data_IF_372467197076
#
_entry.id   IF_372467197076
#
_cell.length_a   1.000
_cell.length_b   1.000
_cell.length_c   1.000
_cell.angle_alpha   90.00
_cell.angle_beta   90.00
_cell.angle_gamma   90.00
#
_symmetry.space_group_name_H-M   'P 1'
#
loop_
_entity.id
_entity.type
_entity.pdbx_description
1 polymer ?
#
# COMPACT_ATOMS: atom_id res chain seq x y z
N UNK A 1 -54.96 20.19 -27.03
CA UNK A 1 -53.93 19.75 -25.65
C UNK A 1 -53.97 18.57 -24.99
N UNK A 2 -55.08 17.52 -25.42
CA UNK A 2 -54.69 16.05 -25.10
C UNK A 2 -53.89 15.17 -25.11
N UNK A 3 -53.48 15.54 -26.51
CA UNK A 3 -52.55 14.63 -27.34
C UNK A 3 -50.91 15.16 -26.80
N UNK A 4 -50.62 16.12 -26.50
CA UNK A 4 -49.02 16.59 -26.00
C UNK A 4 -48.94 15.89 -25.14
N UNK A 5 -50.04 15.80 -23.91
CA UNK A 5 -49.31 15.16 -22.69
C UNK A 5 -49.35 13.76 -22.97
N UNK A 6 -49.70 13.13 -23.48
CA UNK A 6 -49.44 11.00 -24.10
C UNK A 6 -48.10 11.40 -24.62
N UNK A 7 -47.88 12.00 -25.88
CA UNK A 7 -46.89 12.06 -26.40
C UNK A 7 -45.26 12.08 -25.10
N UNK A 8 -45.46 13.43 -24.39
CA UNK A 8 -44.50 13.04 -23.18
C UNK A 8 -44.39 12.29 -22.09
N UNK A 9 -45.59 11.75 -21.76
CA UNK A 9 -45.63 10.07 -21.43
C UNK A 9 -45.15 9.38 -21.48
N UNK A 10 -45.00 8.74 -22.89
CA UNK A 10 -44.37 7.94 -23.65
C UNK A 10 -42.87 8.31 -23.84
N UNK A 11 -42.30 9.68 -24.11
CA UNK A 11 -41.06 9.87 -24.45
C UNK A 11 -40.28 9.94 -22.83
N UNK A 12 -40.65 9.81 -21.74
CA UNK A 12 -40.40 9.61 -20.51
C UNK A 12 -40.29 8.17 -20.35
N UNK A 13 -41.17 7.31 -20.76
CA UNK A 13 -41.48 5.56 -20.25
C UNK A 13 -40.03 5.41 -21.15
N UNK A 14 -39.70 5.97 -22.46
CA UNK A 14 -38.42 5.75 -23.09
C UNK A 14 -36.94 5.42 -22.62
N UNK A 15 -37.32 6.76 -21.89
CA UNK A 15 -36.07 7.19 -21.56
C UNK A 15 -35.85 6.29 -19.52
N UNK A 16 -36.35 5.74 -19.35
CA UNK A 16 -36.36 4.97 -18.24
C UNK A 16 -35.89 3.74 -18.44
N UNK A 17 -35.89 2.80 -19.71
CA UNK A 17 -34.92 1.45 -19.91
C UNK A 17 -33.59 1.20 -20.51
N UNK A 18 -33.19 3.13 -20.76
CA UNK A 18 -32.04 3.08 -21.11
C UNK A 18 -30.72 2.83 -20.11
N UNK A 19 -31.12 3.58 -18.51
CA UNK A 19 -30.65 3.75 -17.10
C UNK A 19 -30.61 2.73 -16.60
N UNK A 20 -30.48 1.47 -16.65
CA UNK A 20 -29.95 0.50 -15.65
C UNK A 20 -29.37 -1.16 -16.84
N UNK A 21 -28.21 -0.34 -17.67
CA UNK A 21 -26.60 -1.35 -17.71
C UNK A 21 -25.85 -0.94 -16.77
N UNK A 22 -26.15 -1.59 -16.12
CA UNK A 22 -25.34 -1.46 -14.85
C UNK A 22 -24.16 -2.02 -14.95
N UNK A 23 -23.29 -1.70 -14.56
CA UNK A 23 -21.50 -1.92 -14.55
C UNK A 23 -21.13 -3.43 -13.52
N UNK A 24 -22.72 -4.24 -13.50
CA UNK A 24 -22.49 -5.39 -13.34
C UNK A 24 -21.89 -6.53 -14.15
N UNK A 25 -22.38 -6.23 -15.36
CA UNK A 25 -21.67 -7.22 -16.73
C UNK A 25 -20.31 -6.82 -16.77
N UNK A 26 -19.89 -5.68 -16.80
CA UNK A 26 -18.35 -5.88 -16.39
C UNK A 26 -17.85 -6.30 -15.81
N UNK A 27 -17.87 -6.61 -14.13
CA UNK A 27 -17.16 -7.11 -13.60
C UNK A 27 -17.63 -8.81 -13.57
N UNK A 28 -18.49 -9.20 -14.13
CA UNK A 28 -19.03 -10.64 -14.49
C UNK A 28 -18.35 -11.03 -15.76
N UNK A 29 -17.97 -10.27 -16.78
CA UNK A 29 -17.03 -10.58 -18.08
C UNK A 29 -15.84 -10.47 -17.71
N UNK A 30 -14.84 -9.75 -16.69
CA UNK A 30 -13.84 -9.80 -16.79
C UNK A 30 -13.76 -11.22 -15.46
N UNK A 31 -14.46 -11.78 -15.03
CA UNK A 31 -14.65 -13.03 -14.03
C UNK A 31 -14.76 -14.24 -14.95
N UNK A 32 -15.85 -14.19 -15.82
CA UNK A 32 -15.69 -14.94 -16.90
C UNK A 32 -14.74 -14.96 -17.89
N UNK A 33 -13.79 -13.82 -18.36
CA UNK A 33 -12.86 -13.92 -19.30
C UNK A 33 -11.60 -14.19 -18.24
N UNK A 34 -11.11 -14.06 -17.60
CA UNK A 34 -9.83 -14.68 -16.79
C UNK A 34 -9.78 -16.23 -16.19
N UNK A 35 -11.29 -16.13 -16.06
CA UNK A 35 -11.74 -17.45 -15.61
C UNK A 35 -11.03 -17.40 -13.81
N UNK A 36 -9.94 -16.78 -13.93
CA UNK A 36 -9.34 -17.00 -12.44
C UNK A 36 -8.97 -15.69 -11.88
N UNK A 37 -9.14 -15.86 -10.44
CA UNK A 37 -8.76 -14.65 -9.52
C UNK A 37 -7.17 -14.44 -8.96
N UNK A 38 -6.61 -13.82 -9.16
CA UNK A 38 -5.76 -14.24 -8.08
C UNK A 38 -5.25 -12.87 -7.28
N UNK A 39 -4.81 -13.62 -5.81
CA UNK A 39 -4.57 -12.12 -4.87
C UNK A 39 -2.76 -12.52 -5.13
N UNK A 40 -2.16 -11.18 -4.00
CA UNK A 40 -0.64 -11.14 -3.82
C UNK A 40 -0.78 -11.33 -2.80
N UNK A 41 -0.27 -11.71 -1.45
CA UNK A 41 0.34 -11.51 -0.04
C UNK A 41 1.43 -11.55 0.16
N UNK A 42 2.28 -10.71 0.94
CA UNK A 42 3.54 -10.37 0.85
C UNK A 42 3.73 -10.76 2.81
N UNK A 43 4.92 -11.04 3.50
CA UNK A 43 5.05 -11.26 4.14
C UNK A 43 5.60 -9.95 5.38
N UNK A 44 5.41 -9.71 6.19
CA UNK A 44 5.70 -8.33 6.54
C UNK A 44 7.06 -7.51 6.25
N UNK A 45 7.85 -8.57 6.64
CA UNK A 45 9.35 -8.11 6.32
C UNK A 45 10.10 -7.98 4.45
N UNK A 46 9.24 -7.86 3.91
CA UNK A 46 9.28 -7.85 2.78
C UNK A 46 9.50 -6.41 2.43
N UNK A 47 10.98 -6.17 2.13
CA UNK A 47 11.48 -4.77 1.98
C UNK A 47 13.06 -4.65 1.69
N UNK A 48 12.94 -3.44 1.02
CA UNK A 48 14.24 -2.66 0.72
C UNK A 48 14.27 -1.53 1.62
N UNK A 49 15.30 -1.62 2.25
CA UNK A 49 15.80 -0.93 3.39
C UNK A 49 17.21 -0.53 3.39
N UNK A 50 17.62 0.70 3.35
CA UNK A 50 19.07 1.15 3.45
C UNK A 50 19.15 2.33 4.25
N UNK A 51 20.37 2.81 4.22
CA UNK A 51 20.59 4.31 5.12
C UNK A 51 21.40 5.04 4.29
N UNK A 52 20.57 6.37 3.90
CA UNK A 52 20.42 7.40 3.36
C UNK A 52 21.64 8.11 3.53
N UNK A 53 22.96 8.51 2.68
CA UNK A 53 24.56 9.05 2.75
C UNK A 53 24.00 10.33 3.49
N UNK A 54 24.82 10.20 4.81
CA UNK A 54 24.34 11.72 5.67
C UNK A 54 24.85 13.30 5.12
N UNK A 55 23.93 14.01 5.35
CA UNK A 55 23.94 15.33 4.81
C UNK A 55 23.70 16.22 3.30
N UNK A 56 23.20 14.99 3.04
CA UNK A 56 22.39 15.12 1.34
C UNK A 56 21.25 15.47 1.72
N UNK A 57 20.14 15.68 0.67
CA UNK A 57 18.88 15.80 0.97
C UNK A 57 18.19 14.33 0.15
N UNK A 58 17.12 14.03 0.73
CA UNK A 58 17.08 12.19 0.59
C UNK A 58 16.79 12.21 -0.67
N UNK A 59 16.53 13.22 -1.56
CA UNK A 59 16.16 12.72 -2.52
C UNK A 59 17.28 12.16 -4.00
N UNK A 60 18.40 13.20 -3.28
CA UNK A 60 19.96 13.12 -4.11
C UNK A 60 20.47 12.23 -2.91
N UNK A 61 20.53 11.95 -2.33
CA UNK A 61 21.69 10.74 -1.33
C UNK A 61 21.38 9.65 -1.67
N UNK A 62 22.40 8.33 -1.96
CA UNK A 62 23.08 7.22 -2.28
C UNK A 62 22.70 6.43 -1.18
N UNK A 63 22.11 5.62 -1.64
CA UNK A 63 21.34 4.64 -0.28
C UNK A 63 22.27 3.80 -0.30
N UNK A 64 22.70 2.98 1.00
CA UNK A 64 23.39 1.84 1.39
C UNK A 64 22.27 1.18 1.71
N UNK A 65 22.22 -0.23 1.30
CA UNK A 65 21.08 -1.14 1.42
C UNK A 65 21.63 -2.04 2.68
N UNK A 66 20.19 -1.98 3.47
CA UNK A 66 20.97 -2.99 4.59
C UNK A 66 20.06 -4.16 4.82
N UNK A 67 19.07 -4.22 3.99
CA UNK A 67 18.13 -5.40 3.83
C UNK A 67 17.58 -5.21 2.52
N UNK A 68 17.26 -6.52 1.62
CA UNK A 68 16.71 -6.72 0.52
C UNK A 68 16.20 -7.95 0.46
N UNK A 69 14.76 -8.24 0.81
CA UNK A 69 14.06 -8.93 1.27
C UNK A 69 12.66 -8.88 0.34
N UNK A 70 12.71 -10.01 -0.38
CA UNK A 70 10.62 -10.25 -0.70
C UNK A 70 10.63 -11.90 -0.37
N UNK A 71 9.13 -12.01 0.30
CA UNK A 71 8.39 -13.17 0.19
C UNK A 71 7.00 -12.84 0.02
N UNK A 72 6.87 -13.26 -1.08
CA UNK A 72 5.15 -13.03 -1.41
C UNK A 72 4.47 -14.40 -1.98
N UNK A 73 3.43 -14.70 -1.51
CA UNK A 73 2.45 -15.84 -2.41
C UNK A 73 1.72 -15.09 -3.48
N UNK A 74 1.26 -15.84 -4.52
CA UNK A 74 0.54 -16.04 -5.47
C UNK A 74 -0.73 -16.61 -5.26
N UNK A 75 -2.00 -16.95 -4.67
CA UNK A 75 -3.04 -17.70 -4.51
C UNK A 75 -4.35 -17.05 -5.48
N UNK A 76 -4.60 -18.48 -5.33
CA UNK A 76 -6.39 -18.55 -6.30
C UNK A 76 -6.75 -17.96 -5.12
N UNK A 77 -7.99 -17.02 -5.23
CA UNK A 77 -8.84 -16.15 -4.91
C UNK A 77 -10.28 -16.79 -5.00
N UNK A 78 -10.49 -16.81 -6.75
CA UNK A 78 -11.64 -17.22 -7.10
C UNK A 78 -11.88 -17.94 -7.93
N UNK A 79 -12.50 -18.36 -8.95
CA UNK A 79 -12.41 -19.07 -10.18
C UNK A 79 -12.13 -20.45 -10.39
N UNK A 80 -11.25 -20.31 -11.59
CA UNK A 80 -10.70 -22.20 -11.52
C UNK A 80 -9.18 -22.04 -12.43
N UNK A 81 -8.72 -22.82 -12.13
CA UNK A 81 -7.61 -23.32 -12.67
C UNK A 81 -7.51 -24.17 -13.94
N UNK A 82 -8.61 -24.66 -14.60
CA UNK A 82 -9.01 -25.79 -15.50
C UNK A 82 -8.11 -24.92 -16.93
N UNK A 83 -8.31 -23.62 -17.00
CA UNK A 83 -7.77 -23.07 -18.37
C UNK A 83 -6.52 -22.21 -17.73
N UNK A 84 -5.83 -22.38 -16.98
CA UNK A 84 -4.10 -22.00 -16.82
C UNK A 84 -3.37 -22.67 -17.45
N UNK A 85 -2.83 -22.01 -18.28
CA UNK A 85 -0.91 -22.35 -18.78
C UNK A 85 -0.48 -21.83 -17.82
N UNK A 86 0.10 -20.89 -17.28
CA UNK A 86 0.54 -20.90 -16.36
C UNK A 86 0.56 -19.18 -15.92
N UNK A 87 1.00 -18.79 -14.60
CA UNK A 87 1.07 -17.30 -14.54
C UNK A 87 2.78 -16.89 -14.42
N UNK A 88 2.92 -15.42 -14.82
CA UNK A 88 3.95 -15.00 -14.85
C UNK A 88 4.21 -13.78 -14.27
N UNK A 89 4.99 -13.67 -13.12
CA UNK A 89 5.33 -12.72 -12.18
C UNK A 89 6.44 -11.95 -13.05
N UNK A 90 6.11 -10.54 -13.61
CA UNK A 90 6.87 -9.42 -13.82
C UNK A 90 7.14 -8.72 -13.12
N UNK A 91 8.67 -8.11 -12.89
CA UNK A 91 8.85 -6.64 -11.78
C UNK A 91 9.28 -5.70 -12.76
N UNK A 92 8.82 -4.50 -12.30
CA UNK A 92 9.50 -3.42 -13.15
C UNK A 92 10.30 -2.10 -12.03
N UNK A 93 10.92 -1.07 -12.28
CA UNK A 93 11.92 -0.34 -11.80
C UNK A 93 11.29 1.08 -12.39
N UNK A 94 10.47 1.81 -11.18
CA UNK A 94 9.73 3.33 -11.22
C UNK A 94 9.00 3.04 -12.07
N UNK A 95 8.26 2.02 -12.50
CA UNK A 95 7.13 2.12 -13.67
C UNK A 95 7.97 2.27 -15.40
N UNK A 96 8.95 1.47 -15.78
CA UNK A 96 9.98 1.13 -16.46
C UNK A 96 9.18 -0.32 -16.74
N UNK A 97 10.34 -0.49 -17.74
CA UNK A 97 9.83 -2.23 -18.71
C UNK A 97 10.02 -2.93 -17.49
N UNK A 98 8.39 -3.94 -17.84
CA UNK A 98 8.85 -4.75 -17.35
C UNK A 98 9.36 -6.07 -17.86
N UNK A 99 9.58 -7.03 -16.71
CA UNK A 99 10.76 -7.74 -16.91
C UNK A 99 10.10 -9.50 -16.30
N UNK A 100 10.30 -10.29 -16.84
CA UNK A 100 10.01 -11.81 -16.81
C UNK A 100 10.69 -11.60 -15.37
N UNK A 101 10.27 -12.59 -13.91
CA UNK A 101 11.21 -12.68 -12.68
C UNK A 101 11.12 -14.15 -12.88
N UNK A 102 9.26 -14.76 -12.56
CA UNK A 102 9.40 -16.04 -12.40
C UNK A 102 7.99 -16.45 -13.30
N UNK A 103 7.91 -17.72 -13.25
CA UNK A 103 6.72 -18.61 -13.69
C UNK A 103 6.61 -19.59 -13.59
N UNK A 104 4.87 -19.92 -13.03
CA UNK A 104 4.52 -21.55 -12.58
C UNK A 104 3.10 -21.77 -13.43
N UNK A 105 3.20 -23.24 -13.26
CA UNK A 105 1.83 -23.36 -13.54
C UNK A 105 0.48 -24.56 -12.98
N UNK A 106 1.45 -23.56 -11.52
CA UNK A 106 0.65 -24.26 -10.15
C UNK A 106 0.13 -22.70 -9.37
N UNK A 107 -0.89 -23.12 -8.66
CA UNK A 107 -1.49 -21.95 -7.45
C UNK A 107 -1.54 -22.98 -6.30
N UNK A 108 -1.35 -22.64 -4.81
CA UNK A 108 -0.83 -21.18 -4.05
C UNK A 108 1.00 -21.23 -5.25
N UNK A 109 1.56 -20.36 -5.64
CA UNK A 109 2.86 -20.15 -5.50
C UNK A 109 3.96 -19.00 -4.92
N UNK A 110 5.05 -19.20 -4.41
CA UNK A 110 5.74 -18.86 -3.20
C UNK A 110 6.66 -18.22 -4.12
N UNK A 111 7.36 -16.82 -4.12
CA UNK A 111 8.35 -16.80 -4.82
C UNK A 111 9.40 -15.67 -3.44
N UNK A 112 10.58 -16.34 -3.14
CA UNK A 112 11.31 -16.04 -2.32
C UNK A 112 12.69 -15.58 -3.27
N UNK A 113 13.02 -14.10 -2.62
CA UNK A 113 14.50 -13.22 -3.24
C UNK A 113 14.82 -12.49 -1.84
N UNK A 114 16.41 -12.79 -1.41
CA UNK A 114 16.79 -12.88 -0.41
C UNK A 114 17.78 -11.65 -0.52
N UNK A 115 18.15 -11.27 -1.86
CA UNK A 115 19.51 -10.39 -2.01
C UNK A 115 19.14 -9.55 -2.71
N UNK A 116 19.64 -8.18 -2.73
CA UNK A 116 19.61 -6.69 -3.62
C UNK A 116 19.62 -7.25 -5.29
N UNK A 117 20.88 -7.52 -5.38
CA UNK A 117 21.22 -8.34 -7.07
C UNK A 117 20.10 -9.13 -7.86
N UNK A 118 19.77 -9.93 -6.87
CA UNK A 118 18.57 -10.66 -7.70
C UNK A 118 17.37 -10.06 -7.66
N UNK A 119 16.80 -8.94 -6.80
CA UNK A 119 16.02 -7.94 -6.98
C UNK A 119 16.07 -7.18 -8.36
N UNK A 120 16.98 -6.45 -8.04
CA UNK A 120 17.63 -5.70 -9.23
C UNK A 120 18.27 -6.51 -11.05
N UNK A 121 18.22 -7.31 -10.70
CA UNK A 121 18.20 -8.20 -11.72
C UNK A 121 17.42 -7.86 -12.87
N UNK A 122 18.44 -7.61 -14.21
CA UNK A 122 17.30 -7.12 -15.38
C UNK A 122 16.81 -5.45 -15.44
N UNK A 123 16.66 -4.92 -14.47
CA UNK A 123 16.66 -3.71 -14.67
C UNK A 123 17.64 -2.67 -15.49
N UNK A 124 18.50 -2.83 -15.41
CA UNK A 124 19.86 -2.27 -15.83
C UNK A 124 20.14 -1.19 -14.38
N UNK A 125 19.17 -1.02 -13.12
CA UNK A 125 19.62 -0.27 -11.79
C UNK A 125 20.70 -1.05 -10.96
N UNK A 126 21.49 -0.54 -10.54
CA UNK A 126 22.63 -0.74 -9.46
C UNK A 126 22.95 -0.25 -8.33
N UNK A 127 22.99 -0.56 -6.81
CA UNK A 127 22.82 -0.15 -5.57
C UNK A 127 23.08 1.19 -5.50
N UNK A 128 23.88 1.97 -6.21
CA UNK A 128 24.79 3.11 -6.28
C UNK A 128 23.72 3.81 -7.15
N UNK A 129 22.66 3.37 -7.80
CA UNK A 129 21.25 4.08 -8.28
C UNK A 129 20.24 4.66 -7.46
N UNK A 130 19.83 2.93 -6.86
CA UNK A 130 18.79 3.66 -6.00
C UNK A 130 18.96 5.02 -4.79
N UNK A 131 17.31 4.98 -4.85
CA UNK A 131 17.13 6.80 -4.06
C UNK A 131 15.84 5.90 -2.90
N UNK A 132 15.84 6.67 -1.86
CA UNK A 132 14.36 6.62 -0.85
C UNK A 132 13.00 7.61 -1.86
N UNK A 133 12.19 6.50 -2.02
CA UNK A 133 11.18 6.50 -2.59
C UNK A 133 11.08 5.78 -4.23
N UNK A 134 12.19 5.32 -4.48
CA UNK A 134 12.36 4.32 -5.30
C UNK A 134 11.69 2.96 -5.29
N UNK A 135 10.71 2.34 -6.03
CA UNK A 135 9.45 1.44 -6.71
C UNK A 135 9.86 0.45 -7.10
N UNK A 136 10.18 -0.87 -6.82
CA UNK A 136 10.04 -2.12 -7.35
C UNK A 136 8.48 -2.63 -7.76
N UNK A 137 7.75 -2.85 -8.61
CA UNK A 137 6.75 -3.32 -8.75
C UNK A 137 6.55 -4.50 -9.23
N UNK A 138 5.99 -5.29 -8.67
CA UNK A 138 5.79 -6.77 -8.87
C UNK A 138 4.41 -7.09 -9.45
N UNK A 139 4.15 -7.40 -10.93
CA UNK A 139 2.63 -7.70 -11.83
C UNK A 139 2.54 -9.01 -11.77
N UNK A 140 1.12 -10.00 -11.36
CA UNK A 140 0.82 -11.11 -11.90
C UNK A 140 0.25 -11.12 -13.41
N UNK A 141 0.51 -12.18 -14.20
CA UNK A 141 0.28 -12.26 -15.52
C UNK A 141 -0.57 -13.58 -15.15
N UNK A 142 -1.84 -13.64 -16.02
CA UNK A 142 -2.38 -15.15 -15.84
C UNK A 142 -2.33 -15.61 -17.82
N UNK A 143 -1.68 -16.20 -18.04
CA UNK A 143 -1.85 -17.22 -19.35
C UNK A 143 -2.90 -18.37 -19.38
N UNK A 144 -3.25 -18.14 -20.35
CA UNK A 144 -4.96 -19.77 -20.85
C UNK A 144 -4.19 -20.62 -21.82
N UNK A 145 -5.08 -21.50 -21.96
CA UNK A 145 -4.50 -22.78 -22.96
C UNK A 145 -5.06 -21.88 -24.52
N UNK A 146 -5.63 -21.12 -24.55
CA UNK A 146 -6.24 -20.82 -25.43
C UNK A 146 -5.18 -19.69 -26.21
N UNK A 147 -4.02 -19.41 -25.12
CA UNK A 147 -3.41 -18.15 -25.26
C UNK A 147 -3.54 -16.83 -25.33
N UNK A 148 -4.57 -16.58 -24.65
CA UNK A 148 -4.93 -15.36 -24.14
C UNK A 148 -4.76 -15.10 -22.71
N UNK A 149 -4.16 -13.69 -22.55
CA UNK A 149 -3.21 -13.51 -21.39
C UNK A 149 -3.64 -12.12 -20.58
N UNK A 150 -4.00 -12.12 -19.09
CA UNK A 150 -5.10 -11.34 -18.46
C UNK A 150 -3.81 -10.58 -17.48
N UNK A 151 -4.06 -9.18 -17.14
CA UNK A 151 -3.48 -9.08 -16.41
C UNK A 151 -4.32 -8.22 -15.64
N UNK A 152 -4.36 -8.47 -13.96
CA UNK A 152 -5.35 -7.63 -12.73
C UNK A 152 -5.06 -6.25 -12.93
N UNK A 153 -5.69 -5.51 -13.11
CA UNK A 153 -5.93 -3.94 -13.29
C UNK A 153 -6.16 -3.36 -11.58
N UNK A 154 -6.10 -4.09 -10.67
CA UNK A 154 -5.83 -4.13 -9.13
C UNK A 154 -4.88 -4.17 -8.31
N UNK A 155 -4.70 -4.34 -7.24
CA UNK A 155 -3.88 -4.52 -5.99
C UNK A 155 -4.20 -5.60 -5.78
N UNK A 156 -4.97 -6.89 -6.00
CA UNK A 156 -4.84 -7.90 -5.96
C UNK A 156 -3.86 -9.13 -6.92
N UNK A 157 -3.68 -8.05 -7.62
CA UNK A 157 -2.17 -9.05 -8.42
C UNK A 157 -0.82 -8.42 -8.23
N UNK A 158 -0.69 -7.18 -7.82
CA UNK A 158 0.11 -6.42 -7.77
C UNK A 158 0.49 -6.10 -6.31
N UNK A 159 1.96 -6.17 -6.45
CA UNK A 159 2.90 -5.74 -4.92
C UNK A 159 4.16 -5.01 -5.21
N UNK A 160 4.26 -4.01 -4.23
CA UNK A 160 4.96 -3.30 -4.40
C UNK A 160 6.60 -2.83 -2.96
N UNK A 161 7.79 -3.05 -3.53
CA UNK A 161 8.95 -2.52 -2.66
C UNK A 161 8.88 -1.05 -2.73
N UNK A 162 8.90 -0.54 -1.26
CA UNK A 162 9.77 0.68 -1.78
C UNK A 162 11.05 0.79 -1.11
N UNK A 163 12.08 1.73 -1.90
CA UNK A 163 13.32 1.91 -0.95
C UNK A 163 13.07 3.07 -0.10
N UNK A 164 13.13 2.18 1.70
CA UNK A 164 12.83 2.96 2.36
C UNK A 164 14.38 2.56 3.60
N UNK A 165 14.09 4.06 4.50
CA UNK A 165 14.75 3.64 5.40
C UNK A 165 13.81 3.93 6.99
N UNK A 166 13.46 2.83 7.98
CA UNK A 166 12.65 3.23 8.86
C UNK A 166 13.47 2.83 10.04
N UNK A 167 12.76 3.53 10.78
CA UNK A 167 13.22 3.64 12.44
C UNK A 167 12.65 2.39 13.08
N UNK A 168 12.84 2.03 14.69
CA UNK A 168 12.29 0.74 14.89
C UNK A 168 11.68 1.47 15.97
N UNK A 169 10.19 1.48 15.47
CA UNK A 169 9.23 2.35 16.42
C UNK A 169 8.11 1.44 16.97
N UNK A 170 8.08 -0.19 16.50
CA UNK A 170 7.43 -1.02 17.17
C UNK A 170 7.53 -0.92 18.56
N UNK A 171 6.56 -0.90 19.83
CA UNK A 171 6.53 -1.05 21.07
C UNK A 171 5.60 -0.05 22.21
N UNK A 172 6.22 0.06 23.30
CA UNK A 172 5.21 1.09 24.62
C UNK A 172 6.07 1.91 24.34
N UNK A 173 4.74 3.26 24.49
CA UNK A 173 5.45 4.44 24.63
C UNK A 173 4.34 5.22 25.48
N UNK A 174 4.80 5.95 26.48
CA UNK A 174 4.03 6.85 27.49
C UNK A 174 3.90 8.25 26.69
N UNK A 175 2.40 8.67 27.09
CA UNK A 175 2.10 9.75 26.89
C UNK A 175 1.85 10.50 27.91
N UNK A 176 2.12 12.20 27.88
CA UNK A 176 1.93 12.69 29.37
C UNK A 176 1.01 13.73 29.05
N UNK A 177 -0.06 13.19 29.86
CA UNK A 177 -1.53 14.04 29.12
C UNK A 177 -2.06 14.66 30.97
N UNK A 178 -3.03 15.75 31.12
CA UNK A 178 -3.02 16.26 31.63
C UNK A 178 -3.26 15.32 33.55
N UNK A 179 -4.16 14.48 32.82
CA UNK A 179 -4.70 13.12 33.35
C UNK A 179 -3.35 12.09 34.15
N UNK A 180 -2.52 12.72 33.68
CA UNK A 180 -1.06 11.40 33.96
C UNK A 180 -0.66 11.18 32.58
N UNK A 181 0.36 10.03 33.09
CA UNK A 181 1.09 9.52 31.85
C UNK A 181 0.22 8.11 31.65
N UNK A 182 0.20 7.98 30.33
CA UNK A 182 -1.07 6.85 29.79
C UNK A 182 0.08 5.91 28.69
N UNK A 183 0.32 4.66 28.81
CA UNK A 183 0.84 3.58 27.74
C UNK A 183 0.29 3.45 26.40
N UNK A 184 0.57 3.73 25.49
CA UNK A 184 0.24 3.34 24.04
C UNK A 184 0.90 2.69 23.63
N UNK A 185 0.18 1.77 22.50
CA UNK A 185 1.02 1.02 21.79
C UNK A 185 1.11 0.84 20.37
N UNK A 186 2.51 1.24 19.50
CA UNK A 186 3.05 1.35 18.43
C UNK A 186 3.52 -0.13 18.01
N UNK A 187 2.26 -0.97 16.78
CA UNK A 187 2.67 -1.79 16.00
C UNK A 187 2.96 -1.58 14.63
N UNK A 188 4.10 -2.55 13.76
CA UNK A 188 4.51 -2.42 13.16
C UNK A 188 3.28 -2.73 11.98
N UNK A 189 3.20 -2.48 11.15
CA UNK A 189 1.99 -2.84 10.09
C UNK A 189 3.15 -3.51 8.56
N UNK A 190 4.15 -2.74 8.62
CA UNK A 190 5.19 -3.13 7.15
C UNK A 190 6.49 -1.94 7.29
N UNK A 191 7.28 -1.88 6.95
CA UNK A 191 8.52 -1.57 6.86
C UNK A 191 8.32 0.06 6.24
N UNK A 192 8.61 1.08 7.56
CA UNK A 192 7.89 2.07 7.63
C UNK A 192 6.39 2.51 7.30
N UNK A 193 5.39 1.40 8.21
CA UNK A 193 4.30 1.61 8.43
C UNK A 193 3.71 1.34 9.78
N UNK A 194 3.45 2.35 10.50
CA UNK A 194 2.89 1.77 11.75
C UNK A 194 1.53 2.41 11.94
N UNK A 195 0.81 1.88 13.31
CA UNK A 195 -0.34 1.82 13.67
C UNK A 195 0.14 2.26 15.22
N UNK A 196 -0.46 3.14 15.52
CA UNK A 196 -0.84 3.54 16.94
C UNK A 196 -1.87 3.36 17.00
N UNK A 197 -2.30 3.08 19.11
CA UNK A 197 -3.67 1.96 19.40
C UNK A 197 -4.82 3.26 19.72
N UNK A 198 -4.58 4.87 19.71
CA UNK A 198 -5.06 5.76 20.30
C UNK A 198 -4.79 6.80 19.25
N UNK A 199 -5.98 7.64 18.77
CA UNK A 199 -5.99 8.82 17.91
C UNK A 199 -5.18 9.97 18.96
N UNK A 200 -3.88 10.15 18.15
CA UNK A 200 -3.24 11.56 18.27
C UNK A 200 -2.94 12.24 19.86
N UNK A 201 -2.75 11.12 20.56
CA UNK A 201 -2.59 11.68 22.13
C UNK A 201 -4.13 11.84 22.95
N UNK A 202 -5.30 11.33 22.10
CA UNK A 202 -6.33 11.49 23.30
C UNK A 202 -6.53 10.61 24.12
N UNK A 203 -6.23 10.74 25.12
CA UNK A 203 -6.94 10.01 26.36
C UNK A 203 -8.13 9.20 25.89
N UNK A 204 -8.12 7.99 26.25
CA UNK A 204 -9.27 6.68 25.98
C UNK A 204 -10.22 6.76 25.29
N UNK A 205 -9.60 7.88 23.69
CA UNK A 205 -9.67 7.81 22.30
C UNK A 205 -10.38 6.60 21.97
N UNK A 206 -9.50 5.43 22.09
CA UNK A 206 -9.76 3.40 21.12
C UNK A 206 -9.51 3.93 19.62
N UNK A 207 -9.07 4.86 19.11
CA UNK A 207 -9.24 5.08 17.55
C UNK A 207 -7.81 4.92 17.08
N UNK A 208 -7.90 3.77 17.01
CA UNK A 208 -6.34 3.37 15.93
C UNK A 208 -6.36 4.57 14.85
N UNK A 209 -4.90 5.16 14.77
CA UNK A 209 -4.36 5.96 13.49
C UNK A 209 -2.98 5.08 12.93
N UNK A 210 -2.58 5.28 11.79
CA UNK A 210 -1.97 4.90 10.66
C UNK A 210 -1.03 5.87 10.41
N UNK A 211 0.65 6.02 10.54
CA UNK A 211 1.60 6.66 10.25
C UNK A 211 2.88 5.81 9.39
N UNK A 212 3.15 7.17 9.18
CA UNK A 212 4.51 6.39 8.19
C UNK A 212 5.64 7.13 8.63
N UNK A 213 6.87 6.46 8.65
CA UNK A 213 8.35 6.43 8.97
C UNK A 213 8.83 6.78 7.74
N UNK A 214 10.05 7.71 7.38
CA UNK A 214 10.47 7.62 6.09
C UNK A 214 12.19 8.64 6.95
N UNK A 215 12.55 7.52 6.90
CA UNK A 215 13.82 7.95 7.48
C UNK A 215 14.48 8.78 9.13
N UNK A 216 12.77 7.98 9.73
CA UNK A 216 12.74 9.17 11.32
C UNK A 216 11.98 10.45 11.02
N UNK A 217 11.58 11.24 9.31
CA UNK A 217 10.27 11.22 9.48
C UNK A 217 9.12 10.71 9.47
N UNK A 218 7.78 11.83 9.64
CA UNK A 218 6.96 10.77 10.72
C UNK A 218 5.69 11.33 9.86
N UNK A 219 4.91 10.62 9.10
CA UNK A 219 3.61 11.41 8.48
C UNK A 219 2.63 11.01 8.94
N UNK A 220 1.35 11.59 9.18
CA UNK A 220 -0.13 10.75 9.71
C UNK A 220 -0.91 11.19 8.78
N UNK A 221 -1.92 10.59 7.52
CA UNK A 221 -2.98 10.71 6.98
C UNK A 221 -4.02 9.83 7.28
N UNK A 222 -5.00 10.00 7.88
CA UNK A 222 -5.97 9.15 8.28
C UNK A 222 -7.14 10.32 8.17
N UNK A 223 -7.68 8.97 8.52
CA UNK A 223 -9.72 9.65 8.20
C UNK A 223 -10.66 9.68 9.62
N UNK A 224 -11.13 10.96 9.91
CA UNK A 224 -11.91 10.15 11.20
C UNK A 224 -13.03 9.89 10.95
N UNK A 225 -13.86 9.28 12.01
CA UNK A 225 -15.52 8.77 12.02
C UNK A 225 -15.96 9.54 10.71
N UNK A 226 -15.79 10.89 10.70
CA UNK A 226 -16.88 11.82 9.72
C UNK A 226 -16.15 12.51 8.59
N UNK A 227 -15.45 11.60 8.03
CA UNK A 227 -14.50 11.93 6.98
C UNK A 227 -13.58 12.89 7.21
N UNK A 228 -13.69 13.66 8.01
CA UNK A 228 -12.68 14.75 8.45
C UNK A 228 -10.90 14.53 8.48
N UNK A 229 -10.01 14.75 7.84
CA UNK A 229 -8.46 14.34 8.05
C UNK A 229 -8.04 14.51 9.22
N UNK A 230 -7.04 13.31 9.47
CA UNK A 230 -6.27 12.93 10.61
C UNK A 230 -4.74 13.56 9.87
N UNK A 231 -4.13 14.79 10.72
CA UNK A 231 -2.75 15.29 10.14
C UNK A 231 -1.90 14.70 11.29
N UNK A 232 -1.40 14.80 11.13
CA UNK A 232 0.21 14.76 12.01
C UNK A 232 1.82 15.11 10.95
N UNK A 233 2.48 15.44 11.44
CA UNK A 233 3.95 15.66 10.93
C UNK A 233 4.77 15.46 12.36
N UNK A 234 6.06 15.08 12.05
CA UNK A 234 6.97 15.15 13.35
C UNK A 234 8.20 13.79 12.89
N UNK A 235 8.39 13.72 13.93
CA UNK A 235 10.62 13.04 13.64
C UNK A 235 10.99 12.23 15.04
N UNK A 236 11.57 11.31 14.54
CA UNK A 236 12.77 10.11 15.45
C UNK A 236 13.14 11.25 16.08
N UNK A 237 13.26 11.30 17.54
CA UNK A 237 15.05 11.77 18.32
C UNK A 237 16.03 10.61 18.36
N UNK A 238 16.71 10.94 19.14
CA UNK A 238 18.37 10.28 19.02
C UNK A 238 18.06 9.36 20.23
N UNK A 239 16.77 9.09 21.28
CA UNK A 239 16.14 8.46 22.12
C UNK A 239 15.10 7.40 21.78
N UNK A 240 14.98 7.34 20.32
CA UNK A 240 13.70 6.55 19.39
C UNK A 240 12.28 7.25 20.29
N UNK A 241 11.99 8.64 20.91
CA UNK A 241 10.80 9.05 21.08
C UNK A 241 10.42 9.30 19.96
N UNK A 242 9.11 9.20 19.51
CA UNK A 242 8.32 9.95 18.58
C UNK A 242 8.04 11.26 19.17
N UNK A 243 8.42 12.07 18.03
CA UNK A 243 7.89 13.68 18.57
C UNK A 243 7.27 14.39 17.42
N UNK A 244 5.72 14.19 17.52
CA UNK A 244 4.89 14.91 16.80
C UNK A 244 5.12 16.48 16.85
N UNK A 245 5.40 17.29 15.44
CA UNK A 245 5.39 18.59 15.99
C UNK A 245 4.06 19.93 15.38
N UNK A 246 3.30 18.97 14.52
CA UNK A 246 1.97 19.13 14.44
C UNK A 246 1.15 18.44 14.73
N UNK A 247 -0.11 18.17 14.76
CA UNK A 247 -1.03 16.93 14.61
C UNK A 247 -2.74 18.19 14.74
N UNK A 248 -3.28 17.25 14.00
CA UNK A 248 -4.96 17.43 13.84
C UNK A 248 -5.70 17.00 13.64
N UNK A 249 -7.10 17.11 13.36
CA UNK A 249 -8.43 17.17 12.92
C UNK A 249 -9.08 18.28 12.17
N UNK A 250 -8.51 18.47 10.78
CA UNK A 250 -9.35 19.17 9.77
C UNK A 250 -10.75 19.74 9.89
N UNK A 251 -10.90 21.58 10.04
CA UNK A 251 -12.08 21.71 10.58
C UNK A 251 -12.79 21.37 11.85
N UNK A 252 -12.17 20.21 12.95
CA UNK A 252 -12.45 20.17 14.44
C UNK A 252 -11.65 20.92 15.32
N UNK A 253 -10.09 20.39 15.08
CA UNK A 253 -9.09 20.45 15.88
C UNK A 253 -7.87 21.03 15.58
N UNK A 254 -7.37 21.68 15.86
CA UNK A 254 -5.86 22.59 15.12
C UNK A 254 -5.19 21.89 16.22
N UNK A 255 -3.90 21.27 16.21
CA UNK A 255 -3.14 21.09 16.73
C UNK A 255 -1.75 21.12 17.58
N UNK A 256 -1.57 20.44 18.35
CA UNK A 256 -0.75 20.63 19.12
C UNK A 256 0.86 19.47 19.27
N UNK A 257 1.49 20.41 19.13
CA UNK A 257 2.96 18.92 19.54
C UNK A 257 2.86 18.44 20.74
N UNK A 258 3.42 17.25 20.66
CA UNK A 258 3.53 16.26 21.68
C UNK A 258 4.41 14.99 21.56
N UNK A 259 4.34 14.63 22.85
CA UNK A 259 5.92 13.47 22.61
C UNK A 259 5.65 12.41 22.64
N UNK A 260 5.21 11.29 22.58
CA UNK A 260 5.55 9.70 23.28
C UNK A 260 7.14 9.39 23.65
N UNK A 261 7.32 9.24 24.51
CA UNK A 261 8.32 8.79 25.20
C UNK A 261 8.26 7.01 24.80
N UNK A 262 9.81 6.45 24.69
CA UNK A 262 9.70 5.00 23.73
C UNK A 262 10.02 4.47 25.63
N UNK A 263 9.46 3.06 25.97
CA UNK A 263 9.32 2.82 27.25
C UNK A 263 10.61 1.28 27.42
#
# INVERSE_FOLDING_TARGET
MKNLKNIFLAFAALFSIVACETDADTVAEIADEAGLIVDVTATANSSILGSPEAGVDLEDAIVTITNAYLDMTVSQTAGTTASLEKIEIVKSFNGGTEISLAESTTLPYNLVISDLESLLAGTGVTESDLRIGDVLSFRTKVYKTDGSVYYFNSSMGDYSLVVNCSSDLAGTYAINYTSGLQNHIVTELGPGLYEIDSMMGWPGAGYAVTFTDTCGELSLIDEWQYSNPIYAEGYVDNDGNIVWTTSGVDGVYDGSAWVMYKQ
#
